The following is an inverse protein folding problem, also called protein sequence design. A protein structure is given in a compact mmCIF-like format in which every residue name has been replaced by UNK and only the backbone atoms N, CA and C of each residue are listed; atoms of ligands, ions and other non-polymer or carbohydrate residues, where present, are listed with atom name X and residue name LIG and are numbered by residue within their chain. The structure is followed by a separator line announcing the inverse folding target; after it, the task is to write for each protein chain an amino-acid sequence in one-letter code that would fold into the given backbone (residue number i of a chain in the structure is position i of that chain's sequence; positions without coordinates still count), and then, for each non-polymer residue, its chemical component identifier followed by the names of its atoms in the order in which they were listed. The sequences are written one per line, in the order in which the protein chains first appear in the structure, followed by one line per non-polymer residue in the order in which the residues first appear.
data_IF_385889018508
#
_entry.id   IF_385889018508
#
_cell.length_a   1.000
_cell.length_b   1.000
_cell.length_c   1.000
_cell.angle_alpha   90.00
_cell.angle_beta   90.00
_cell.angle_gamma   90.00
#
_symmetry.space_group_name_H-M   'P 1'
#
loop_
_entity.id
_entity.type
_entity.pdbx_description
1 polymer ?
#
# COMPACT_ATOMS: atom_id res chain seq x y z
N UNK A 1 12.60 -1.84 17.83
CA UNK A 1 12.13 -2.08 16.60
C UNK A 1 11.17 -1.00 16.39
N UNK A 2 11.09 -0.26 16.15
CA UNK A 2 10.22 1.02 15.67
C UNK A 2 9.00 0.37 15.03
N UNK A 3 7.82 0.79 16.16
CA UNK A 3 6.19 0.62 15.59
C UNK A 3 5.99 1.31 14.48
N UNK A 4 6.55 0.36 13.02
CA UNK A 4 6.31 1.20 11.62
C UNK A 4 4.33 1.53 11.67
N UNK A 5 4.53 2.61 11.52
CA UNK A 5 2.60 3.31 11.51
C UNK A 5 2.47 2.91 10.19
N UNK A 6 1.39 2.72 10.07
CA UNK A 6 0.61 2.14 8.86
C UNK A 6 0.00 3.03 8.50
N UNK A 7 -0.50 4.47 9.39
CA UNK A 7 -0.71 5.95 8.89
C UNK A 7 -0.13 7.01 8.60
N UNK A 8 -0.71 8.24 7.56
CA UNK A 8 -0.14 9.19 7.26
C UNK A 8 -1.08 10.55 8.04
N UNK A 9 -0.47 11.64 8.37
CA UNK A 9 -1.07 12.83 8.36
C UNK A 9 -1.34 13.90 6.99
N UNK A 10 -1.97 13.94 6.59
CA UNK A 10 -2.33 14.74 5.38
C UNK A 10 -3.54 15.40 5.94
N UNK A 11 -3.52 17.21 5.29
CA UNK A 11 -4.64 17.81 4.89
C UNK A 11 -5.28 18.01 6.36
N UNK A 12 -4.59 17.96 7.64
CA UNK A 12 -5.41 17.70 8.96
C UNK A 12 -6.19 16.63 9.04
N UNK A 13 -6.14 15.50 8.60
CA UNK A 13 -6.78 14.36 8.63
C UNK A 13 -5.42 13.67 8.57
N UNK A 14 -5.76 12.03 8.95
CA UNK A 14 -5.37 11.07 9.32
C UNK A 14 -6.27 9.68 8.54
N UNK A 15 -4.93 8.84 7.83
CA UNK A 15 -5.31 8.18 7.06
C UNK A 15 -4.29 7.49 7.02
N UNK A 16 -4.81 6.00 6.78
CA UNK A 16 -3.97 4.43 6.68
C UNK A 16 -4.21 4.15 5.93
N UNK A 17 -3.25 2.97 5.41
CA UNK A 17 -2.62 2.35 4.16
C UNK A 17 -3.33 0.65 4.78
N UNK A 18 -4.46 0.37 4.40
CA UNK A 18 -5.26 -0.35 4.79
C UNK A 18 -5.74 -1.56 3.01
N UNK A 19 -5.74 -2.73 3.62
CA UNK A 19 -5.89 -3.61 1.83
C UNK A 19 -7.11 -4.72 2.57
N UNK A 20 -8.04 -4.72 1.58
CA UNK A 20 -9.44 -6.09 1.77
C UNK A 20 -9.06 -6.47 0.45
N UNK A 21 -9.51 -7.74 0.04
CA UNK A 21 -9.37 -8.39 -0.93
C UNK A 21 -9.89 -7.81 -2.82
N UNK A 22 -11.09 -6.82 -2.36
CA UNK A 22 -12.04 -6.19 -3.19
C UNK A 22 -10.66 -5.28 -3.13
N UNK A 23 -9.96 -4.40 -2.86
CA UNK A 23 -8.81 -3.72 -3.04
C UNK A 23 -7.89 -3.91 -3.58
N UNK A 24 -7.31 -5.52 -3.62
CA UNK A 24 -6.23 -5.98 -4.22
C UNK A 24 -7.23 -5.81 -5.54
N UNK A 25 -7.73 -6.89 -5.64
CA UNK A 25 -8.75 -7.05 -6.74
C UNK A 25 -8.56 -6.19 -7.97
N UNK A 26 -9.13 -4.62 -7.30
CA UNK A 26 -9.17 -3.59 -7.76
C UNK A 26 -8.19 -3.03 -8.17
N UNK A 27 -6.93 -3.69 -8.03
CA UNK A 27 -5.67 -3.38 -8.06
C UNK A 27 -5.13 -3.59 -9.81
N UNK A 28 -4.97 -4.88 -9.12
CA UNK A 28 -4.69 -6.25 -10.21
C UNK A 28 -5.53 -6.43 -11.25
N UNK A 29 -6.64 -5.39 -11.32
CA UNK A 29 -7.49 -5.57 -12.88
C UNK A 29 -6.71 -4.86 -13.77
N UNK A 30 -5.87 -3.79 -13.17
CA UNK A 30 -5.06 -2.75 -13.99
C UNK A 30 -3.50 -2.66 -14.22
N UNK A 31 -3.27 -3.96 -12.72
CA UNK A 31 -1.84 -4.04 -12.64
C UNK A 31 -1.46 -5.55 -12.63
N UNK A 32 -0.03 -5.65 -12.54
CA UNK A 32 0.56 -6.85 -12.38
C UNK A 32 0.26 -7.39 -10.92
N UNK A 33 0.11 -8.63 -10.70
CA UNK A 33 -0.29 -9.12 -9.25
C UNK A 33 0.58 -8.80 -8.18
N UNK A 34 0.39 -8.49 -7.23
CA UNK A 34 1.40 -8.12 -6.31
C UNK A 34 2.53 -8.71 -5.84
N UNK A 35 2.05 -10.21 -5.63
CA UNK A 35 3.30 -10.96 -5.73
C UNK A 35 4.21 -11.62 -6.58
N UNK A 36 3.76 -10.88 -8.06
CA UNK A 36 4.60 -11.16 -8.87
C UNK A 36 5.26 -10.06 -9.42
N UNK A 37 4.53 -8.81 -9.25
CA UNK A 37 5.77 -8.12 -9.36
C UNK A 37 7.10 -7.46 -7.96
N UNK A 38 6.46 -8.20 -6.46
CA UNK A 38 7.03 -8.34 -5.54
C UNK A 38 8.01 -9.26 -6.19
N UNK A 39 8.32 -10.24 -6.31
CA UNK A 39 9.37 -11.49 -6.60
C UNK A 39 9.92 -11.26 -7.74
N UNK A 40 9.47 -10.23 -8.71
CA UNK A 40 10.62 -10.10 -9.93
C UNK A 40 11.44 -8.69 -9.63
N UNK A 41 10.91 -7.95 -8.58
CA UNK A 41 11.90 -6.75 -8.00
C UNK A 41 12.45 -6.92 -6.44
N UNK A 42 13.01 -8.17 -6.39
CA UNK A 42 13.64 -9.00 -5.50
C UNK A 42 13.16 -8.21 -4.26
N UNK A 43 11.84 -8.46 -3.91
CA UNK A 43 10.62 -8.06 -2.76
C UNK A 43 10.76 -6.17 -2.99
N UNK A 44 10.38 -5.67 -3.78
CA UNK A 44 10.13 -4.32 -3.49
C UNK A 44 9.22 -4.13 -4.88
N UNK A 45 8.88 -2.85 -4.78
CA UNK A 45 7.72 -2.04 -5.47
C UNK A 45 8.67 -1.08 -6.73
N UNK A 46 8.36 -0.99 -7.82
CA UNK A 46 8.11 0.01 -8.71
C UNK A 46 8.07 1.58 -8.52
N UNK A 47 8.26 2.45 -8.58
CA UNK A 47 7.58 3.78 -8.27
C UNK A 47 6.42 4.09 -8.79
N UNK A 48 5.73 3.52 -9.82
CA UNK A 48 4.48 3.54 -9.73
C UNK A 48 3.73 2.67 -9.45
N UNK A 49 4.38 1.24 -8.99
CA UNK A 49 3.50 0.02 -8.32
C UNK A 49 3.37 1.06 -6.70
N UNK A 50 4.21 1.09 -6.94
CA UNK A 50 3.84 1.58 -4.77
C UNK A 50 3.33 2.66 -4.67
N UNK A 51 2.75 3.96 -5.43
CA UNK A 51 2.06 4.88 -5.50
C UNK A 51 0.99 3.87 -5.50
N UNK A 52 0.39 3.46 -6.85
CA UNK A 52 -0.74 2.53 -6.76
C UNK A 52 -1.18 2.01 -6.01
N UNK A 53 -0.38 0.96 -5.51
CA UNK A 53 -0.68 0.44 -4.24
C UNK A 53 -0.65 1.14 -2.69
N UNK A 54 -0.39 2.36 -2.58
CA UNK A 54 -0.83 3.93 -1.55
C UNK A 54 -2.03 4.23 -1.71
N UNK A 55 -1.99 4.35 -3.12
CA UNK A 55 -3.73 4.79 -3.44
C UNK A 55 -4.62 3.23 -3.72
N UNK A 56 -4.85 2.76 -3.77
CA UNK A 56 -5.96 1.55 -3.44
C UNK A 56 -5.97 1.28 -2.07
N UNK A 57 -4.66 1.32 -1.42
CA UNK A 57 -4.39 1.10 0.06
C UNK A 57 -5.53 2.43 0.68
N UNK A 58 -5.64 3.25 0.37
CA UNK A 58 -5.32 4.74 1.41
C UNK A 58 -7.12 4.63 1.56
N UNK A 59 -7.14 4.68 2.77
CA UNK A 59 -8.26 4.71 3.89
C UNK A 59 -8.31 6.10 4.65
N UNK A 60 -9.55 6.84 4.98
CA UNK A 60 -9.62 7.94 5.66
C UNK A 60 -9.75 7.01 7.32
N UNK A 61 -9.51 7.57 8.43
CA UNK A 61 -9.16 6.95 9.57
C UNK A 61 -11.08 6.93 10.16
N UNK A 62 -11.10 6.17 10.17
CA UNK A 62 -12.58 5.71 10.90
C UNK A 62 -13.56 6.37 9.61
N UNK A 63 -13.05 6.13 8.56
CA UNK A 63 -13.91 6.48 7.11
C UNK A 63 -13.91 5.46 6.38
N UNK A 64 -13.85 6.02 5.10
CA UNK A 64 -13.97 5.28 3.92
C UNK A 64 -12.93 4.96 3.39
N UNK A 65 -12.44 4.45 1.98
CA UNK A 65 -11.40 4.42 1.34
C UNK A 65 -11.55 5.69 0.31
N UNK A 66 -10.20 6.05 0.33
CA UNK A 66 -10.01 7.04 -0.82
C UNK A 66 -10.18 6.32 -2.13
N UNK A 67 -10.84 7.62 -3.27
CA UNK A 67 -10.92 6.88 -4.75
C UNK A 67 -9.63 6.79 -5.41
N UNK A 68 -9.39 5.79 -6.18
CA UNK A 68 -7.72 5.66 -6.46
C UNK A 68 -7.19 7.10 -7.61
N UNK A 69 -8.25 7.63 -8.08
CA UNK A 69 -7.36 8.98 -8.47
C UNK A 69 -7.15 10.08 -7.78
N UNK A 70 -7.84 10.37 -6.67
CA UNK A 70 -7.02 11.33 -5.23
C UNK A 70 -6.17 10.70 -4.51
N UNK A 71 -6.47 8.85 -4.66
CA UNK A 71 -5.06 8.36 -3.79
C UNK A 71 -3.67 8.34 -4.55
N UNK A 72 -3.54 8.54 -5.61
CA UNK A 72 -2.52 8.66 -6.64
C UNK A 72 -1.72 9.94 -6.43
N UNK A 73 -3.04 10.68 -6.68
CA UNK A 73 -2.37 12.23 -6.11
C UNK A 73 -1.74 12.83 -4.41
N UNK A 74 -2.18 12.07 -3.78
CA UNK A 74 -2.14 12.06 -2.10
C UNK A 74 -0.56 11.53 -2.31
N UNK A 75 -0.51 9.90 -2.95
CA UNK A 75 0.74 8.87 -2.90
C UNK A 75 1.84 9.67 -3.44
N UNK A 76 1.88 10.03 -4.68
CA UNK A 76 2.70 11.17 -4.93
C UNK A 76 3.72 12.48 -4.04
N UNK A 77 2.31 13.19 -2.91
CA UNK A 77 3.44 13.57 -2.09
C UNK A 77 3.46 13.10 -0.74
N UNK A 78 3.26 11.78 -0.41
CA UNK A 78 3.38 11.24 0.39
C UNK A 78 5.06 10.47 -0.08
N UNK A 79 5.14 10.58 -0.92
CA UNK A 79 6.67 9.30 -1.54
C UNK A 79 7.55 11.04 -1.40
N UNK A 80 7.16 11.84 -1.97
CA UNK A 80 8.04 13.00 -2.21
C UNK A 80 8.33 13.51 -1.01
N UNK A 81 7.50 13.81 0.07
CA UNK A 81 7.78 14.21 1.65
C UNK A 81 8.41 13.54 3.00
N UNK A 82 7.52 11.80 2.23
CA UNK A 82 8.98 10.83 3.53
C UNK A 82 9.51 10.17 2.89
N UNK A 83 9.80 9.97 1.41
CA UNK A 83 11.15 9.07 1.01
C UNK A 83 10.22 7.98 0.36
N UNK A 84 10.33 7.11 -0.34
CA UNK A 84 9.97 5.61 -1.27
C UNK A 84 10.52 4.87 -0.10
N UNK A 85 11.38 4.60 0.80
CA UNK A 85 11.54 3.55 1.50
C UNK A 85 10.37 3.45 2.60
N UNK A 86 10.48 4.61 3.52
CA UNK A 86 9.34 4.84 4.60
C UNK A 86 7.75 4.53 4.22
N UNK A 87 7.71 5.19 2.82
CA UNK A 87 6.19 4.47 2.16
C UNK A 87 6.20 3.17 1.77
N UNK A 88 7.31 3.00 1.44
CA UNK A 88 7.34 1.05 1.05
C UNK A 88 6.92 0.13 2.40
N UNK A 89 7.87 0.79 3.31
CA UNK A 89 8.08 -0.11 4.50
C UNK A 89 6.62 -0.13 5.06
N UNK A 90 5.61 1.21 4.99
CA UNK A 90 3.90 0.98 5.49
C UNK A 90 3.52 0.19 4.44
N UNK A 91 3.47 0.58 2.96
CA UNK A 91 3.07 -0.67 2.31
C UNK A 91 3.22 -1.86 2.38
N UNK A 92 4.52 -2.65 2.89
CA UNK A 92 4.33 -4.06 3.34
C UNK A 92 4.38 -4.11 4.77
N UNK A 93 4.26 -3.40 5.20
CA UNK A 93 3.73 -3.56 7.08
C UNK A 93 1.97 -4.22 6.42
N UNK A 94 1.16 -2.97 6.01
CA UNK A 94 -0.36 -3.16 5.57
C UNK A 94 -0.20 -4.27 4.93
N UNK A 95 0.51 -5.10 3.84
CA UNK A 95 0.09 -5.53 3.19
C UNK A 95 0.51 -7.26 3.86
N UNK A 96 1.62 -7.16 4.67
CA UNK A 96 1.63 -8.13 5.92
C UNK A 96 0.57 -8.51 6.54
N UNK A 97 -0.02 -7.23 7.29
CA UNK A 97 -1.26 -7.49 8.61
C UNK A 97 -2.45 -8.05 7.83
N UNK A 98 -3.08 -7.07 6.28
CA UNK A 98 -3.97 -7.35 5.90
C UNK A 98 -3.67 -8.25 4.84
N UNK A 99 -3.02 -8.96 3.81
CA UNK A 99 -2.50 -10.01 2.91
C UNK A 99 -1.92 -10.68 2.93
N UNK A 100 -2.10 -11.16 4.54
CA UNK A 100 -0.69 -12.19 5.07
C UNK A 100 -0.72 -13.48 4.61
N UNK A 101 -1.91 -13.88 3.80
CA UNK A 101 -2.19 -14.83 2.91
C UNK A 101 -1.27 -15.06 1.45
N UNK A 102 -0.72 -14.04 0.96
CA UNK A 102 0.20 -13.97 0.16
C UNK A 102 1.56 -14.35 0.83
N UNK A 103 1.96 -14.33 2.13
CA UNK A 103 3.49 -14.58 2.80
C UNK A 103 3.04 -16.31 3.08
N UNK A 104 1.85 -16.66 3.22
CA UNK A 104 1.65 -18.34 3.60
C UNK A 104 2.24 -18.77 2.67
N UNK A 105 3.63 -19.58 3.04
CA UNK A 105 4.11 -20.82 2.19
C UNK A 105 3.04 -22.07 2.97
N UNK A 106 2.95 -23.49 2.06
CA UNK A 106 2.59 -23.87 2.04
C UNK A 106 3.53 -24.94 3.77
N UNK A 107 2.99 -25.04 4.11
CA UNK A 107 3.65 -26.13 4.87
C UNK A 107 3.38 -27.51 4.62
N UNK A 108 4.94 -27.60 4.43
CA UNK A 108 4.64 -29.39 3.36
C UNK A 108 4.41 -30.59 4.77
#
# INVERSE_FOLDING_TARGET
MEDISTQFEANGKTYEVKYSFKRIEMYEASHRPVMASFAQNGGSFGLAELRDLVAYGLMVEGGGYVSPQQGRAMAENLIDENGYLAVFQTVAAALERDCGFFFKTQSA
#
